data_IF_805234880046
#
_entry.id   IF_805234880046
#
_cell.length_a   1.000
_cell.length_b   1.000
_cell.length_c   1.000
_cell.angle_alpha   90.00
_cell.angle_beta   90.00
_cell.angle_gamma   90.00
#
_symmetry.space_group_name_H-M   'P 1'
#
loop_
_entity.id
_entity.type
_entity.pdbx_description
1 polymer ?
#
# COMPACT_ATOMS: atom_id res chain seq x y z
N UNK A 1 20.06 6.93 11.59
CA UNK A 1 18.91 6.55 11.75
C UNK A 1 18.77 6.21 13.35
N UNK A 2 18.65 7.21 14.58
CA UNK A 2 18.96 7.31 15.62
C UNK A 2 17.53 5.82 15.89
N UNK A 3 18.26 4.52 15.77
CA UNK A 3 16.69 3.27 15.94
C UNK A 3 16.44 2.83 17.50
N UNK A 4 17.16 3.52 18.68
CA UNK A 4 16.98 3.69 20.25
C UNK A 4 17.72 4.30 20.95
N UNK A 5 17.95 5.62 21.91
CA UNK A 5 18.60 5.79 22.48
C UNK A 5 18.11 5.32 23.66
N UNK A 6 19.21 4.33 24.49
CA UNK A 6 19.18 4.19 25.95
C UNK A 6 19.38 5.23 26.83
N UNK A 7 18.75 5.91 27.42
CA UNK A 7 18.98 7.07 28.77
C UNK A 7 18.16 6.28 30.04
N UNK A 8 19.14 6.10 30.62
CA UNK A 8 18.81 5.96 32.25
C UNK A 8 17.41 4.96 32.81
N UNK A 9 17.44 3.72 32.20
CA UNK A 9 16.40 2.97 32.20
C UNK A 9 15.03 3.29 31.41
N UNK A 10 15.30 4.18 30.38
CA UNK A 10 14.31 4.20 29.20
C UNK A 10 14.42 3.77 28.13
N UNK A 11 14.02 2.81 27.62
CA UNK A 11 13.80 2.55 26.19
C UNK A 11 12.86 3.16 25.16
N UNK A 12 12.99 4.42 24.64
CA UNK A 12 12.36 5.47 23.75
C UNK A 12 12.67 4.44 22.42
N UNK A 13 11.93 3.99 22.01
CA UNK A 13 11.81 3.22 20.99
C UNK A 13 11.40 4.83 19.92
N UNK A 14 12.09 5.17 18.87
CA UNK A 14 11.45 6.37 18.10
C UNK A 14 9.76 6.15 17.39
N UNK A 15 8.99 4.91 17.72
CA UNK A 15 7.91 4.49 16.67
C UNK A 15 7.44 5.32 15.33
N UNK A 16 8.90 5.17 14.85
CA UNK A 16 9.05 5.89 13.37
C UNK A 16 8.19 4.74 12.18
N UNK A 17 7.28 4.58 11.86
CA UNK A 17 6.79 3.30 10.93
C UNK A 17 7.70 3.48 9.82
N UNK A 18 8.80 4.05 9.22
CA UNK A 18 10.09 3.64 8.50
C UNK A 18 10.75 2.89 9.32
N UNK A 19 11.34 3.03 9.92
CA UNK A 19 12.17 2.65 11.20
C UNK A 19 11.22 0.80 11.56
N UNK A 20 10.39 1.36 11.53
CA UNK A 20 9.68 -0.44 12.12
C UNK A 20 9.86 -1.09 10.95
N UNK A 21 9.67 -0.92 9.79
CA UNK A 21 9.31 -1.60 8.39
C UNK A 21 10.89 -1.98 8.00
N UNK A 22 12.26 -1.08 8.79
CA UNK A 22 13.67 -1.51 8.92
C UNK A 22 14.24 -2.45 10.20
N UNK A 23 12.89 -2.66 10.84
CA UNK A 23 13.42 -3.09 12.16
C UNK A 23 12.88 -4.50 12.31
N UNK A 24 11.70 -4.92 11.45
CA UNK A 24 10.91 -5.87 11.50
C UNK A 24 11.78 -6.78 10.13
N UNK A 25 12.44 -7.46 11.42
CA UNK A 25 12.95 -9.12 10.48
C UNK A 25 11.50 -9.84 10.71
N UNK A 26 10.54 -9.56 10.77
CA UNK A 26 9.50 -10.51 10.05
C UNK A 26 10.58 -10.96 9.31
N UNK A 27 10.48 -12.85 9.76
CA UNK A 27 11.42 -13.68 8.79
C UNK A 27 11.13 -13.72 7.53
N UNK A 28 11.79 -13.47 6.27
CA UNK A 28 11.32 -13.22 4.93
C UNK A 28 10.22 -14.44 4.46
N UNK A 29 9.47 -13.92 4.93
CA UNK A 29 7.89 -14.87 4.70
C UNK A 29 7.27 -14.12 4.62
N UNK A 30 6.87 -14.40 3.48
CA UNK A 30 5.50 -13.88 2.41
C UNK A 30 4.17 -14.38 3.39
N UNK A 31 3.30 -13.46 3.83
CA UNK A 31 2.30 -13.70 5.12
C UNK A 31 1.14 -13.76 3.76
N UNK A 32 1.25 -13.76 2.38
CA UNK A 32 0.09 -14.42 1.62
C UNK A 32 -0.80 -12.76 1.67
N UNK A 33 -1.86 -13.16 1.37
CA UNK A 33 -2.80 -11.72 0.96
C UNK A 33 -3.65 -10.96 1.90
N UNK A 34 -3.37 -11.39 3.27
CA UNK A 34 -3.68 -11.15 4.39
C UNK A 34 -2.81 -9.80 4.95
N UNK A 35 -3.48 -8.50 4.66
CA UNK A 35 -3.01 -7.19 5.50
C UNK A 35 -2.28 -7.47 6.94
N UNK A 36 -1.09 -7.24 6.80
CA UNK A 36 -1.03 -6.90 8.26
C UNK A 36 -0.41 -5.40 8.78
N UNK A 37 -0.56 -4.55 7.18
CA UNK A 37 -0.32 -2.88 7.34
C UNK A 37 -0.11 -2.53 5.83
N UNK A 38 -0.07 -1.34 5.68
CA UNK A 38 0.90 -0.86 4.60
C UNK A 38 -0.54 0.30 3.88
N UNK A 39 -0.64 0.09 2.59
CA UNK A 39 -1.69 0.63 1.77
C UNK A 39 -2.85 -0.22 1.84
N UNK A 40 -3.95 1.20 2.52
CA UNK A 40 -5.54 0.93 3.22
C UNK A 40 -5.90 0.63 2.11
N UNK A 41 -5.72 0.84 0.70
CA UNK A 41 -6.68 1.64 -0.33
C UNK A 41 -7.71 0.23 -0.97
N UNK A 42 -8.78 0.16 -0.56
CA UNK A 42 -9.62 -1.02 -1.16
C UNK A 42 -9.14 -2.13 -0.34
N UNK A 43 -8.34 -2.13 0.66
CA UNK A 43 -7.35 -3.74 1.71
C UNK A 43 -8.85 -2.97 3.00
N UNK A 44 -8.28 -2.20 3.92
CA UNK A 44 -8.84 -1.80 5.26
C UNK A 44 -9.55 -0.27 5.08
N UNK A 45 -9.61 0.05 3.95
CA UNK A 45 -10.35 1.53 4.15
C UNK A 45 -10.90 2.21 2.73
N UNK A 46 -11.35 2.54 2.38
CA UNK A 46 -11.77 3.86 1.47
C UNK A 46 -12.04 5.34 1.93
N UNK A 47 -12.04 6.01 1.22
CA UNK A 47 -12.38 7.67 1.73
C UNK A 47 -13.70 8.02 1.11
N UNK A 48 -14.70 8.79 1.76
CA UNK A 48 -15.55 9.62 1.61
C UNK A 48 -15.64 11.27 1.79
N UNK A 49 -15.52 11.76 0.36
CA UNK A 49 -15.24 13.03 0.21
C UNK A 49 -16.05 13.96 0.71
N UNK A 50 -16.51 15.14 1.54
CA UNK A 50 -17.42 16.15 1.58
C UNK A 50 -18.26 16.01 0.68
N UNK A 51 -18.87 15.84 -0.31
CA UNK A 51 -19.54 16.09 -1.35
C UNK A 51 -20.40 14.89 -1.54
N UNK A 52 -19.65 13.61 -0.82
CA UNK A 52 -19.91 12.21 -0.48
C UNK A 52 -19.06 11.76 -1.60
N UNK A 53 -18.83 11.98 -2.46
CA UNK A 53 -18.10 11.00 -3.20
C UNK A 53 -16.82 10.05 -2.84
N UNK A 54 -16.97 8.44 -3.11
CA UNK A 54 -16.33 7.65 -2.84
C UNK A 54 -15.10 7.22 -3.45
N UNK A 55 -13.66 7.31 -3.01
CA UNK A 55 -12.14 6.93 -3.66
C UNK A 55 -11.62 6.17 -3.12
N UNK A 56 -10.66 5.31 -3.40
CA UNK A 56 -10.20 4.08 -2.53
C UNK A 56 -9.17 4.56 -1.95
N UNK A 57 -8.62 6.12 -1.90
CA UNK A 57 -7.49 6.88 -0.22
C UNK A 57 -7.75 8.41 -0.50
N UNK A 58 -7.61 9.07 0.34
CA UNK A 58 -7.66 10.66 0.33
C UNK A 58 -6.63 11.18 -0.91
N UNK A 59 -5.59 10.38 -1.25
CA UNK A 59 -4.33 10.68 -2.23
C UNK A 59 -4.56 10.29 -3.47
N UNK A 60 -5.52 8.91 -3.70
CA UNK A 60 -6.11 8.54 -5.12
C UNK A 60 -7.40 9.08 -5.19
N UNK A 61 -7.43 10.48 -5.63
CA UNK A 61 -8.82 10.75 -6.71
C UNK A 61 -9.51 10.19 -8.02
N UNK A 62 -9.46 8.94 -7.32
CA UNK A 62 -10.48 8.36 -8.47
C UNK A 62 -11.93 7.83 -8.15
N UNK A 63 -12.84 8.53 -8.59
CA UNK A 63 -14.08 8.28 -7.83
C UNK A 63 -14.61 6.96 -8.25
N UNK A 64 -15.54 6.20 -7.18
CA UNK A 64 -15.66 4.87 -7.39
C UNK A 64 -17.48 4.87 -6.86
N UNK A 65 -17.72 5.62 -6.96
CA UNK A 65 -19.33 5.65 -6.20
C UNK A 65 -19.33 6.95 -5.90
N UNK A 66 -20.60 7.57 -4.91
CA UNK A 66 -21.09 8.33 -4.38
C UNK A 66 -22.19 8.02 -3.17
N UNK A 67 -21.69 8.05 -2.11
CA UNK A 67 -22.30 7.47 -0.37
C UNK A 67 -24.04 8.07 -1.09
N UNK A 68 -24.43 9.19 -1.23
CA UNK A 68 -25.43 9.78 -1.38
C UNK A 68 -27.05 8.60 -2.53
N UNK A 69 -26.25 7.86 -3.11
CA UNK A 69 -26.82 7.42 -4.38
C UNK A 69 -26.38 6.10 -4.45
N UNK A 70 -25.22 5.30 -4.01
CA UNK A 70 -25.08 4.12 -4.13
C UNK A 70 -24.88 3.26 -2.62
N UNK A 71 -24.93 2.15 -2.90
CA UNK A 71 -24.34 1.37 -1.63
C UNK A 71 -23.33 1.48 -1.59
N UNK A 72 -22.56 1.57 -0.06
CA UNK A 72 -21.57 1.38 0.35
C UNK A 72 -20.76 0.05 -0.08
N UNK A 73 -21.79 -1.30 0.49
CA UNK A 73 -21.12 -2.25 0.30
C UNK A 73 -20.91 -3.02 -0.77
N UNK A 74 -21.88 -2.33 -1.53
CA UNK A 74 -22.26 -2.76 -3.65
C UNK A 74 -20.67 -2.23 -4.04
N UNK A 75 -20.56 -0.98 -3.54
CA UNK A 75 -19.14 -0.13 -3.90
C UNK A 75 -17.96 -0.69 -3.66
N UNK A 76 -17.95 -1.00 -1.86
CA UNK A 76 -16.84 -2.16 -1.94
C UNK A 76 -16.49 -3.28 -2.20
N UNK A 77 -17.64 -4.17 -2.39
CA UNK A 77 -17.40 -5.70 -3.25
C UNK A 77 -17.53 -5.75 -5.06
N UNK A 78 -17.47 -4.85 -5.47
CA UNK A 78 -17.87 -4.82 -6.99
C UNK A 78 -17.12 -3.62 -7.58
N UNK A 79 -16.53 -2.62 -7.37
CA UNK A 79 -15.72 -1.47 -7.50
C UNK A 79 -14.64 -2.48 -8.71
N UNK A 80 -14.30 -2.16 -9.73
CA UNK A 80 -13.53 -2.92 -10.26
C UNK A 80 -11.70 -2.36 -9.93
N UNK A 81 -11.95 -0.95 -9.67
CA UNK A 81 -10.64 -0.34 -9.11
C UNK A 81 -10.41 -0.81 -7.74
N UNK A 82 -11.33 -1.17 -6.60
CA UNK A 82 -10.74 -1.80 -5.84
C UNK A 82 -10.84 -3.07 -5.67
N UNK A 83 -10.68 -4.43 -6.86
CA UNK A 83 -10.75 -5.40 -7.02
C UNK A 83 -9.51 -5.66 -7.97
N UNK A 84 -8.97 -4.58 -8.63
CA UNK A 84 -7.54 -4.27 -8.74
C UNK A 84 -6.38 -3.99 -8.29
N UNK A 85 -6.78 -3.32 -7.25
CA UNK A 85 -5.98 -3.32 -6.13
C UNK A 85 -5.88 -4.30 -4.89
N UNK A 86 -6.82 -5.15 -4.84
CA UNK A 86 -6.74 -6.85 -4.09
C UNK A 86 -5.66 -7.52 -4.76
N UNK A 87 -5.79 -7.23 -6.39
CA UNK A 87 -5.06 -8.34 -7.14
C UNK A 87 -3.50 -8.59 -6.79
N UNK A 88 -2.53 -9.01 -5.67
CA UNK A 88 -1.17 -9.24 -5.98
C UNK A 88 -1.09 -9.35 -7.59
N UNK A 89 -1.30 -10.29 -8.34
CA UNK A 89 -0.56 -10.62 -9.60
C UNK A 89 -0.55 -9.57 -10.47
N UNK A 90 -1.69 -8.57 -10.71
CA UNK A 90 -2.08 -7.41 -11.35
C UNK A 90 -1.19 -6.25 -10.91
N UNK A 91 -0.02 -6.43 -10.60
CA UNK A 91 0.82 -5.19 -9.61
C UNK A 91 2.42 -5.20 -10.79
N UNK A 92 2.76 -4.53 -11.64
CA UNK A 92 3.79 -3.78 -12.19
C UNK A 92 5.14 -3.81 -11.28
N UNK A 93 6.05 -4.37 -11.92
CA UNK A 93 7.22 -4.34 -11.34
C UNK A 93 7.62 -5.59 -9.92
N UNK A 94 7.50 -4.61 -9.01
CA UNK A 94 8.42 -5.91 -7.69
C UNK A 94 7.64 -6.48 -6.79
N UNK A 95 6.13 -5.88 -7.01
CA UNK A 95 5.35 -5.66 -5.93
C UNK A 95 4.38 -7.02 -6.13
N UNK A 96 4.10 -7.59 -7.35
CA UNK A 96 3.80 -8.80 -6.99
C UNK A 96 3.67 -9.96 -6.82
N UNK A 97 5.28 -10.06 -6.70
CA UNK A 97 6.60 -10.74 -6.37
C UNK A 97 7.06 -10.72 -4.96
N UNK A 98 6.42 -9.29 -4.29
CA UNK A 98 7.42 -8.87 -3.23
C UNK A 98 7.06 -9.92 -2.02
N UNK A 99 8.05 -10.28 -1.21
CA UNK A 99 7.63 -10.76 -0.06
C UNK A 99 7.05 -9.98 1.06
N UNK A 100 7.30 -8.64 0.87
CA UNK A 100 6.56 -7.98 2.01
C UNK A 100 4.96 -7.22 1.47
N UNK A 101 4.30 -8.49 0.25
CA UNK A 101 3.11 -7.32 0.26
C UNK A 101 2.42 -7.73 0.98
N UNK A 102 2.01 -8.19 2.30
CA UNK A 102 1.00 -8.06 3.31
C UNK A 102 1.67 -7.18 3.78
N UNK A 103 2.42 -6.38 4.02
CA UNK A 103 2.91 -5.22 5.10
C UNK A 103 2.84 -3.63 4.84
N UNK A 104 3.05 -3.84 3.35
CA UNK A 104 3.17 -2.85 2.04
C UNK A 104 2.65 -2.14 0.74
N UNK A 105 2.43 -3.03 0.11
CA UNK A 105 2.12 -3.06 -1.33
C UNK A 105 1.99 -1.78 -1.85
N UNK A 106 2.89 -0.58 -1.98
CA UNK A 106 3.58 0.37 -2.26
C UNK A 106 2.19 1.57 -2.44
N UNK A 107 2.59 2.98 -2.64
CA UNK A 107 1.59 3.69 -2.61
C UNK A 107 1.06 3.80 -3.82
N UNK A 108 -0.17 3.48 -3.78
CA UNK A 108 -1.01 3.29 -4.93
C UNK A 108 -1.47 5.06 -5.87
N UNK A 109 -1.30 6.32 -4.60
CA UNK A 109 -1.41 7.18 -5.32
C UNK A 109 -0.19 7.91 -5.80
N UNK A 110 1.27 7.27 -5.16
CA UNK A 110 1.93 7.73 -5.89
C UNK A 110 2.47 7.03 -7.30
N UNK A 111 2.33 5.96 -7.80
CA UNK A 111 2.29 5.02 -8.47
C UNK A 111 1.15 5.17 -9.44
N UNK A 112 -0.08 5.49 -9.05
CA UNK A 112 -0.99 6.22 -10.40
C UNK A 112 -0.45 7.84 -10.54
N UNK A 113 0.14 8.81 -10.40
CA UNK A 113 0.31 10.03 -10.51
C UNK A 113 1.80 9.84 -11.53
N UNK A 114 2.79 9.28 -10.68
CA UNK A 114 4.12 9.20 -11.46
C UNK A 114 3.51 8.49 -12.91
N UNK A 115 3.20 7.24 -13.09
CA UNK A 115 2.79 6.77 -14.25
C UNK A 115 2.07 7.84 -15.17
N UNK A 116 0.83 8.92 -14.75
CA UNK A 116 0.33 9.69 -15.53
C UNK A 116 1.60 10.80 -16.07
N UNK A 117 2.38 11.29 -15.35
CA UNK A 117 3.17 12.07 -15.38
C UNK A 117 4.42 11.35 -16.93
N UNK A 118 4.55 9.76 -16.97
CA UNK A 118 5.23 9.13 -18.20
C UNK A 118 4.11 8.57 -19.59
N UNK A 119 3.42 8.96 -18.99
CA UNK A 119 2.11 8.91 -20.37
C UNK A 119 0.95 8.44 -20.09
N UNK A 120 0.77 7.58 -19.11
CA UNK A 120 -0.61 6.99 -19.24
C UNK A 120 -0.84 6.58 -17.42
N UNK A 121 -2.38 7.12 -16.87
CA UNK A 121 -2.81 6.88 -15.14
C UNK A 121 -2.56 5.31 -14.91
N UNK A 122 -2.15 4.42 -14.41
CA UNK A 122 -2.10 3.42 -13.72
C UNK A 122 -1.99 2.92 -12.60
N UNK A 123 -2.95 2.72 -11.60
CA UNK A 123 -2.79 2.38 -10.25
C UNK A 123 -2.19 1.26 -9.71
N UNK A 124 -1.81 0.39 -10.65
CA UNK A 124 -0.79 -0.82 -10.59
C UNK A 124 0.83 -0.82 -10.97
N UNK A 125 0.97 0.36 -11.55
CA UNK A 125 2.32 0.68 -11.83
C UNK A 125 3.39 0.10 -10.35
N UNK A 126 4.36 0.51 -10.82
CA UNK A 126 5.63 0.03 -9.77
C UNK A 126 6.06 1.32 -8.36
N UNK A 127 6.13 1.52 -7.24
CA UNK A 127 5.88 2.97 -6.90
C UNK A 127 6.83 2.79 -6.98
N UNK A 128 7.55 4.26 -6.88
CA UNK A 128 9.19 4.73 -7.83
C UNK A 128 9.62 5.22 -6.12
N UNK A 129 8.77 5.32 -5.32
CA UNK A 129 9.22 5.76 -3.76
C UNK A 129 9.89 4.07 -3.06
N UNK A 130 9.68 2.87 -4.06
CA UNK A 130 10.08 2.02 -3.06
C UNK A 130 11.53 1.50 -2.53
N UNK A 131 11.40 1.54 -1.82
CA UNK A 131 13.22 1.30 -1.02
C UNK A 131 13.87 0.02 -1.54
N UNK A 132 13.28 -0.65 -1.90
CA UNK A 132 13.53 -2.92 -2.16
C UNK A 132 14.54 -2.56 -2.99
N UNK A 133 15.56 -3.04 -3.26
CA UNK A 133 16.15 -3.15 -4.35
C UNK A 133 15.94 -4.70 -4.61
N UNK A 134 17.02 -5.52 -5.88
CA UNK A 134 16.51 -6.30 -6.85
C UNK A 134 17.16 -7.80 -5.65
N UNK A 135 17.88 -7.72 -4.61
CA UNK A 135 18.92 -8.30 -3.45
C UNK A 135 17.69 -9.27 -2.99
N UNK A 136 16.70 -8.53 -2.41
CA UNK A 136 16.02 -9.51 -1.56
C UNK A 136 14.50 -10.30 -2.15
N UNK A 137 14.37 -10.27 -4.09
CA UNK A 137 13.85 -11.17 -4.62
C UNK A 137 14.49 -12.22 -4.98
N UNK A 138 16.12 -12.29 -4.96
CA UNK A 138 16.90 -13.49 -5.54
C UNK A 138 17.41 -14.65 -4.21
N UNK A 139 17.18 -14.46 -3.11
CA UNK A 139 17.54 -14.93 -2.08
C UNK A 139 16.33 -16.44 -2.42
N UNK A 140 16.10 -16.85 -3.60
CA UNK A 140 15.33 -18.31 -3.84
C UNK A 140 16.00 -18.97 -4.79
N UNK A 141 17.04 -19.31 -4.29
CA UNK A 141 17.82 -21.08 -4.80
C UNK A 141 18.21 -21.50 -3.56
#
# INVERSE_FOLDING_TARGET
MIFSINADSLEIVTGDPVASQFIAETENKDLGDISSGGCAAGISGLTILPDGTLVPCRRLQIPIGNIRKDSLREVWATSDVLNALRNRKSYKGKCGNCKRWAECRGCRAIAYYCSMADGEPDILAADPQCFIEGAELEKVN
#
